data_IF_618141312351
#
_entry.id   IF_618141312351
#
_cell.length_a   1.000
_cell.length_b   1.000
_cell.length_c   1.000
_cell.angle_alpha   90.00
_cell.angle_beta   90.00
_cell.angle_gamma   90.00
#
_symmetry.space_group_name_H-M   'P 1'
#
loop_
_entity.id
_entity.type
_entity.pdbx_description
1 polymer ?
#
# COMPACT_ATOMS: atom_id res chain seq x y z
N UNK A 1 16.11 21.08 -20.78
CA UNK A 1 15.64 21.72 -19.63
C UNK A 1 15.95 20.26 -18.52
N UNK A 2 17.20 20.51 -17.99
CA UNK A 2 17.35 18.93 -17.02
C UNK A 2 16.50 19.34 -15.97
N UNK A 3 15.37 18.71 -15.45
CA UNK A 3 15.16 19.10 -13.82
C UNK A 3 16.19 18.40 -13.39
N UNK A 4 16.69 19.38 -12.27
CA UNK A 4 16.95 18.85 -11.07
C UNK A 4 16.52 20.38 -9.94
N UNK A 5 15.33 18.87 -9.14
CA UNK A 5 15.02 19.21 -8.13
C UNK A 5 15.65 19.09 -6.72
N UNK A 6 16.70 20.26 -6.67
CA UNK A 6 17.78 20.17 -5.40
C UNK A 6 17.31 19.08 -4.55
N UNK A 7 18.26 18.26 -4.59
CA UNK A 7 19.06 17.30 -3.91
C UNK A 7 20.25 17.26 -3.52
N UNK A 8 20.72 18.06 -2.23
CA UNK A 8 21.97 17.83 -2.76
C UNK A 8 22.78 15.92 -2.99
N UNK A 9 22.72 15.87 -3.65
CA UNK A 9 23.18 14.57 -3.97
C UNK A 9 24.56 15.36 -4.34
N UNK A 10 25.63 14.15 -2.55
CA UNK A 10 26.79 14.58 -2.82
C UNK A 10 27.37 14.04 -4.77
N UNK A 11 28.56 13.69 -4.45
CA UNK A 11 29.51 13.28 -5.46
C UNK A 11 28.22 12.21 -6.12
N UNK A 12 28.34 11.71 -7.53
CA UNK A 12 27.54 10.50 -7.83
C UNK A 12 27.98 9.19 -7.81
N UNK A 13 27.79 8.52 -6.62
CA UNK A 13 28.65 7.27 -6.50
C UNK A 13 28.10 6.17 -7.69
N UNK A 14 29.36 5.82 -8.08
CA UNK A 14 29.87 4.93 -9.40
C UNK A 14 29.78 3.38 -8.84
N UNK A 15 28.66 2.59 -9.69
CA UNK A 15 28.43 1.08 -8.54
C UNK A 15 29.53 0.45 -9.05
N UNK A 16 29.81 -0.59 -7.70
CA UNK A 16 31.12 -1.26 -7.95
C UNK A 16 30.61 -2.49 -8.29
N UNK A 17 31.67 -3.52 -9.04
CA UNK A 17 30.94 -5.09 -9.38
C UNK A 17 31.65 -5.91 -7.62
N UNK A 18 30.97 -6.84 -7.83
CA UNK A 18 31.16 -7.81 -6.93
C UNK A 18 32.33 -8.89 -7.66
N UNK A 19 34.04 -8.69 -7.04
CA UNK A 19 34.96 -9.14 -7.97
C UNK A 19 35.29 -10.88 -7.01
N UNK A 20 34.47 -11.03 -6.50
CA UNK A 20 35.09 -12.16 -5.87
C UNK A 20 33.82 -13.07 -5.94
N UNK A 21 34.11 -13.99 -6.48
CA UNK A 21 33.25 -15.24 -7.20
C UNK A 21 33.10 -16.31 -5.72
N UNK A 22 33.55 -16.21 -4.52
CA UNK A 22 33.72 -16.62 -3.43
C UNK A 22 32.67 -16.18 -2.46
N UNK A 23 32.43 -16.96 -1.33
CA UNK A 23 31.53 -17.02 -0.35
C UNK A 23 31.60 -15.81 0.16
N UNK A 24 31.13 -14.18 -0.26
CA UNK A 24 30.42 -12.63 0.48
C UNK A 24 30.00 -13.34 1.20
N UNK A 25 29.90 -13.11 2.55
CA UNK A 25 28.73 -13.10 3.56
C UNK A 25 28.21 -11.88 3.27
N UNK A 26 26.84 -11.27 2.38
CA UNK A 26 26.35 -10.31 1.88
C UNK A 26 25.20 -9.97 3.44
N UNK A 27 26.26 -9.03 4.08
CA UNK A 27 25.07 -8.68 4.94
C UNK A 27 24.86 -7.60 5.54
N UNK A 28 23.89 -6.85 6.39
CA UNK A 28 23.14 -5.54 6.14
C UNK A 28 24.37 -4.29 6.32
N UNK A 29 25.31 -4.50 6.97
CA UNK A 29 26.25 -4.04 7.71
C UNK A 29 27.05 -3.83 6.36
N UNK A 30 27.50 -4.60 5.68
CA UNK A 30 28.34 -4.64 4.22
C UNK A 30 27.83 -3.85 3.11
N UNK A 31 26.03 -3.96 3.29
CA UNK A 31 25.28 -3.24 1.99
C UNK A 31 25.63 -1.53 2.43
N UNK A 32 25.27 -1.59 3.53
CA UNK A 32 25.27 -0.40 4.62
C UNK A 32 26.58 0.83 3.91
N UNK A 33 27.54 0.09 4.54
CA UNK A 33 29.06 0.59 4.16
C UNK A 33 29.54 0.97 3.18
N UNK A 34 28.50 0.49 1.63
CA UNK A 34 28.62 1.25 0.31
C UNK A 34 28.18 2.65 -0.14
N UNK A 35 27.23 2.69 1.09
CA UNK A 35 25.68 3.86 0.91
C UNK A 35 27.16 4.78 1.55
N UNK A 36 27.08 6.15 0.58
CA UNK A 36 27.68 6.97 1.18
C UNK A 36 27.14 7.97 2.65
N UNK A 37 28.16 8.10 3.50
CA UNK A 37 27.25 9.07 5.09
C UNK A 37 26.56 10.05 4.74
N UNK A 38 26.45 10.73 3.41
CA UNK A 38 25.93 11.97 3.50
C UNK A 38 23.83 11.37 3.50
N UNK A 39 23.67 10.28 2.93
CA UNK A 39 22.66 9.58 2.47
C UNK A 39 22.10 9.04 3.76
N UNK A 40 22.90 9.44 5.03
CA UNK A 40 21.75 8.86 6.80
C UNK A 40 21.85 10.31 7.15
N UNK A 41 21.59 11.49 6.66
CA UNK A 41 21.84 13.05 7.43
C UNK A 41 20.29 13.86 6.64
N UNK A 42 19.24 13.25 7.29
CA UNK A 42 17.95 13.86 7.29
C UNK A 42 18.06 14.97 7.46
N UNK A 43 17.66 16.09 6.94
CA UNK A 43 17.58 17.50 7.26
C UNK A 43 16.29 17.45 7.88
N UNK A 44 15.89 17.87 9.29
CA UNK A 44 14.60 18.19 10.21
C UNK A 44 14.21 19.38 9.50
N UNK A 45 14.99 20.27 9.61
CA UNK A 45 14.28 21.90 9.39
C UNK A 45 13.58 21.42 7.88
N UNK A 46 14.07 20.49 7.00
CA UNK A 46 13.76 20.36 5.33
C UNK A 46 12.17 19.62 6.13
N UNK A 47 12.46 18.44 6.76
CA UNK A 47 11.17 17.88 6.92
C UNK A 47 9.76 18.56 7.63
N UNK A 48 10.30 18.90 8.53
CA UNK A 48 9.56 20.37 8.88
C UNK A 48 8.86 21.23 8.37
N UNK A 49 9.66 21.51 7.37
CA UNK A 49 8.98 22.50 6.17
C UNK A 49 7.89 21.92 5.38
N UNK A 50 8.05 20.65 5.18
CA UNK A 50 6.82 20.05 4.46
C UNK A 50 5.70 19.97 4.85
N UNK A 51 6.02 19.61 6.47
CA UNK A 51 4.80 19.31 7.30
C UNK A 51 3.73 21.02 7.44
N UNK A 52 4.93 22.28 7.52
CA UNK A 52 4.21 23.18 7.74
C UNK A 52 3.12 23.93 6.46
N UNK A 53 3.84 23.13 5.45
CA UNK A 53 3.36 23.35 3.67
C UNK A 53 1.80 22.63 3.28
N UNK A 54 2.27 21.26 4.19
CA UNK A 54 0.90 20.94 3.53
C UNK A 54 0.04 20.94 4.42
N UNK A 55 -0.12 21.41 6.07
CA UNK A 55 -0.96 22.02 6.59
C UNK A 55 -1.61 22.89 6.56
N UNK A 56 -0.92 24.44 5.91
CA UNK A 56 -1.37 25.36 4.86
C UNK A 56 -2.00 24.76 3.75
N UNK A 57 -1.46 24.21 3.33
CA UNK A 57 -1.86 23.68 1.73
C UNK A 57 -3.40 23.32 2.50
N UNK A 58 -3.75 22.85 3.07
CA UNK A 58 -5.06 21.88 4.08
C UNK A 58 -5.76 22.66 4.74
N UNK A 59 -5.33 23.83 5.58
CA UNK A 59 -6.03 24.85 5.67
C UNK A 59 -6.71 26.20 4.87
N UNK A 60 -5.63 26.51 3.56
CA UNK A 60 -6.16 27.12 2.89
C UNK A 60 -6.92 26.62 1.83
N UNK A 61 -7.00 25.54 1.16
CA UNK A 61 -8.20 24.73 0.93
C UNK A 61 -9.48 24.42 1.95
N UNK A 62 -9.62 24.70 3.19
CA UNK A 62 -10.53 24.63 4.13
C UNK A 62 -10.90 26.15 4.20
N UNK A 63 -10.14 27.25 4.34
CA UNK A 63 -10.32 28.59 4.53
C UNK A 63 -11.37 28.58 2.88
N UNK A 64 -10.54 28.22 1.54
CA UNK A 64 -11.24 28.35 0.66
C UNK A 64 -12.54 27.86 0.24
N UNK A 65 -12.90 26.34 0.67
CA UNK A 65 -14.04 26.13 0.57
C UNK A 65 -15.21 26.35 1.42
N UNK A 66 -15.22 26.65 2.53
CA UNK A 66 -15.95 27.84 3.39
C UNK A 66 -16.46 29.17 3.34
N UNK A 67 -15.56 29.59 2.35
CA UNK A 67 -15.46 30.87 1.88
C UNK A 67 -16.55 30.89 0.43
N UNK A 68 -16.05 29.70 -0.49
CA UNK A 68 -17.58 29.54 -1.72
C UNK A 68 -18.77 29.06 -1.23
N UNK A 69 -19.09 28.22 -0.19
CA UNK A 69 -20.15 27.70 0.71
C UNK A 69 -20.43 29.36 0.83
N UNK A 70 -20.38 30.40 1.10
CA UNK A 70 -21.00 31.05 1.79
C UNK A 70 -21.14 31.65 0.78
N UNK A 71 -20.57 32.79 -0.24
CA UNK A 71 -20.74 33.17 -1.04
C UNK A 71 -21.32 32.81 -2.39
N UNK A 72 -21.27 31.13 -2.86
CA UNK A 72 -21.52 30.95 -4.30
C UNK A 72 -22.78 30.41 -4.24
N UNK A 73 -24.06 30.00 -4.72
CA UNK A 73 -25.24 29.35 -5.11
C UNK A 73 -25.44 28.10 -4.76
N UNK A 74 -26.30 27.68 -4.76
CA UNK A 74 -26.48 26.02 -3.77
C UNK A 74 -25.89 24.97 -4.72
N UNK A 75 -25.37 24.90 -6.01
CA UNK A 75 -25.16 23.98 -6.88
C UNK A 75 -23.57 23.88 -6.60
N UNK A 76 -23.01 25.35 -6.74
CA UNK A 76 -21.16 25.26 -6.75
C UNK A 76 -21.13 24.71 -5.10
N UNK A 77 -21.58 25.37 -4.24
CA UNK A 77 -21.37 24.68 -2.80
C UNK A 77 -21.65 23.63 -2.76
N UNK A 78 -23.24 22.74 -3.38
CA UNK A 78 -22.88 21.43 -3.17
C UNK A 78 -21.69 20.81 -3.76
N UNK A 79 -21.12 21.18 -5.21
CA UNK A 79 -20.25 20.43 -5.49
C UNK A 79 -18.56 20.80 -4.75
N UNK A 80 -18.55 21.80 -4.15
CA UNK A 80 -17.29 22.13 -3.38
C UNK A 80 -17.25 21.26 -2.25
N UNK A 81 -18.73 21.46 -1.47
CA UNK A 81 -18.43 20.58 -0.23
C UNK A 81 -18.39 18.85 -0.22
N UNK A 82 -18.98 18.00 -1.48
CA UNK A 82 -19.05 16.79 -1.71
C UNK A 82 -18.31 16.05 -2.51
N UNK A 83 -16.91 17.07 -3.44
CA UNK A 83 -16.79 16.36 -4.27
C UNK A 83 -15.22 17.79 -4.30
N UNK A 84 -15.19 18.74 -4.67
CA UNK A 84 -13.53 19.31 -5.01
C UNK A 84 -13.00 19.47 -3.59
N UNK A 85 -13.55 19.96 -2.39
CA UNK A 85 -12.41 20.11 -0.79
C UNK A 85 -12.45 18.44 -0.82
N UNK A 86 -13.08 17.65 -0.15
CA UNK A 86 -12.75 16.33 -0.08
C UNK A 86 -11.72 15.75 -0.86
N UNK A 87 -11.25 15.41 -2.12
CA UNK A 87 -10.33 14.91 -3.08
C UNK A 87 -9.39 16.13 -2.87
N UNK A 88 -9.53 17.73 -2.60
CA UNK A 88 -8.39 18.47 -2.86
C UNK A 88 -7.50 18.31 -1.22
N UNK A 89 -8.15 18.31 -0.55
CA UNK A 89 -7.81 18.04 0.89
C UNK A 89 -7.56 16.54 1.56
N UNK A 90 -7.96 15.52 0.70
CA UNK A 90 -7.30 14.12 1.06
C UNK A 90 -5.74 14.48 0.15
N UNK A 91 -5.63 14.93 -0.71
CA UNK A 91 -4.39 14.97 -1.34
C UNK A 91 -2.83 15.62 -0.56
N UNK A 92 -3.66 16.90 0.22
CA UNK A 92 -2.87 17.25 1.00
C UNK A 92 -2.44 16.52 2.47
N UNK A 93 -3.88 15.81 3.12
CA UNK A 93 -3.51 15.16 3.90
C UNK A 93 -2.84 13.79 3.67
N UNK A 94 -2.83 13.35 2.98
CA UNK A 94 -2.08 12.27 2.38
C UNK A 94 -0.61 12.20 2.35
N UNK A 95 -0.29 13.85 1.72
CA UNK A 95 1.13 13.90 2.29
C UNK A 95 1.43 14.35 4.07
N UNK A 96 0.66 14.61 4.30
CA UNK A 96 0.87 14.48 6.09
C UNK A 96 0.96 13.31 6.38
N UNK A 97 0.33 12.56 5.77
CA UNK A 97 0.45 11.35 6.43
C UNK A 97 1.68 10.12 6.02
N UNK A 98 2.18 10.49 4.84
CA UNK A 98 3.62 10.22 4.07
C UNK A 98 4.43 10.61 5.62
N UNK A 99 4.79 11.65 5.50
CA UNK A 99 5.85 13.06 6.16
C UNK A 99 5.64 11.63 7.63
N UNK A 100 4.68 11.79 8.07
CA UNK A 100 4.30 10.95 9.51
C UNK A 100 4.94 9.61 9.12
N UNK A 101 5.01 8.79 7.98
CA UNK A 101 5.37 7.34 7.62
C UNK A 101 6.94 7.29 7.69
N UNK A 102 7.50 8.68 6.58
CA UNK A 102 9.15 8.73 7.39
C UNK A 102 9.71 9.15 8.62
N UNK A 103 8.27 9.51 9.30
CA UNK A 103 9.01 9.67 10.97
C UNK A 103 8.91 8.05 11.26
N UNK A 104 8.03 7.07 10.80
CA UNK A 104 8.27 6.00 11.75
C UNK A 104 9.62 5.36 11.00
N UNK A 105 9.77 5.24 9.88
CA UNK A 105 11.08 5.28 9.30
C UNK A 105 13.14 5.55 9.92
N UNK A 106 12.50 7.03 10.46
CA UNK A 106 13.67 7.72 11.02
C UNK A 106 14.32 8.65 9.71
N UNK A 107 13.64 8.46 8.51
CA UNK A 107 14.05 9.41 7.62
C UNK A 107 13.69 10.77 7.81
N UNK A 108 12.49 11.07 8.51
CA UNK A 108 12.21 12.23 9.00
C UNK A 108 13.15 13.32 9.74
N UNK A 109 13.60 12.80 10.50
CA UNK A 109 14.99 12.97 11.79
C UNK A 109 15.60 12.02 12.09
N UNK A 110 16.92 12.79 12.21
CA UNK A 110 18.02 11.65 13.14
C UNK A 110 17.87 11.73 14.67
N UNK A 111 17.13 12.31 15.28
CA UNK A 111 16.69 12.16 16.62
C UNK A 111 15.26 11.56 16.73
N UNK A 112 14.99 10.69 17.13
CA UNK A 112 14.16 9.34 17.48
C UNK A 112 12.89 9.93 18.11
N UNK A 113 13.02 11.00 19.41
CA UNK A 113 12.14 11.51 19.93
C UNK A 113 11.27 12.46 19.07
N UNK A 114 11.81 13.44 18.63
CA UNK A 114 11.74 14.48 17.15
C UNK A 114 10.47 13.52 16.35
N UNK A 115 11.02 12.60 15.87
CA UNK A 115 10.65 11.78 14.62
C UNK A 115 9.09 11.00 15.09
N UNK A 116 8.93 10.33 16.63
CA UNK A 116 8.24 10.00 17.04
C UNK A 116 6.91 10.99 17.56
N UNK A 117 7.42 12.19 17.95
CA UNK A 117 6.62 12.84 18.58
C UNK A 117 5.65 13.32 17.51
N UNK A 118 6.21 14.00 16.27
CA UNK A 118 5.93 14.35 14.93
C UNK A 118 4.58 13.45 14.40
N UNK A 119 5.15 11.82 14.30
CA UNK A 119 4.68 10.92 13.92
C UNK A 119 3.55 10.84 14.23
N UNK A 120 3.95 10.53 15.92
CA UNK A 120 2.74 10.40 17.07
C UNK A 120 1.26 11.35 16.70
N UNK A 121 1.33 13.01 16.61
CA UNK A 121 0.61 14.21 16.52
C UNK A 121 -0.20 13.84 14.98
N UNK A 122 0.75 13.67 14.27
CA UNK A 122 0.19 13.63 12.30
C UNK A 122 -1.21 12.53 12.16
N UNK A 123 -0.31 11.17 12.61
CA UNK A 123 -0.81 10.11 12.74
C UNK A 123 -2.25 10.11 13.21
N UNK A 124 -1.97 10.33 14.41
CA UNK A 124 -3.76 10.37 15.69
C UNK A 124 -4.51 11.68 14.86
N UNK A 125 -4.07 13.04 14.79
CA UNK A 125 -4.55 13.69 13.72
C UNK A 125 -5.37 12.96 12.80
N UNK A 126 -4.83 11.95 12.29
CA UNK A 126 -5.56 11.12 10.88
C UNK A 126 -6.58 10.13 11.12
N UNK A 127 -6.74 10.10 12.27
CA UNK A 127 -7.15 8.81 12.99
C UNK A 127 -6.11 7.23 12.73
N UNK A 128 -5.08 7.30 12.94
CA UNK A 128 -3.75 6.26 12.35
C UNK A 128 -3.19 6.00 13.75
N UNK A 129 -2.97 4.32 14.25
CA UNK A 129 -2.21 4.24 15.55
C UNK A 129 -0.86 4.67 15.26
N UNK A 130 -0.23 5.32 15.59
CA UNK A 130 1.06 5.66 15.33
C UNK A 130 2.04 4.71 14.87
N UNK A 131 2.48 3.67 16.59
CA UNK A 131 3.44 3.37 17.32
C UNK A 131 2.61 1.81 16.81
N UNK A 132 1.76 1.42 16.93
CA UNK A 132 0.82 -0.20 16.44
C UNK A 132 1.17 0.29 14.84
N UNK A 133 0.84 1.36 13.89
CA UNK A 133 1.36 0.66 12.65
C UNK A 133 3.08 1.06 11.95
N UNK A 134 3.64 1.86 13.03
CA UNK A 134 4.81 1.86 12.73
C UNK A 134 5.29 0.33 12.58
N UNK A 135 5.26 -0.10 14.01
CA UNK A 135 5.62 -1.86 14.12
C UNK A 135 5.57 -2.54 13.32
N UNK A 136 4.02 -2.74 13.38
CA UNK A 136 3.71 -3.65 11.92
C UNK A 136 4.24 -3.19 10.62
N UNK A 137 4.60 -2.03 10.19
CA UNK A 137 4.72 -1.35 8.56
C UNK A 137 6.38 -1.36 8.91
N UNK A 138 6.85 -1.62 10.13
CA UNK A 138 8.63 -1.68 10.12
C UNK A 138 8.58 -3.45 9.73
N UNK A 139 7.68 -4.51 10.14
CA UNK A 139 7.98 -5.86 9.79
C UNK A 139 7.32 -5.99 8.14
N UNK A 140 6.58 -5.21 7.72
CA UNK A 140 6.28 -4.98 6.13
C UNK A 140 7.25 -5.04 5.61
N UNK A 141 8.17 -3.99 5.84
CA UNK A 141 9.63 -3.65 5.19
C UNK A 141 10.34 -4.92 5.08
N UNK A 142 10.49 -5.41 6.28
CA UNK A 142 11.52 -6.39 6.41
C UNK A 142 10.97 -7.46 5.71
N UNK A 143 10.16 -7.69 5.44
CA UNK A 143 9.65 -8.72 4.97
C UNK A 143 8.71 -8.69 3.54
N UNK A 144 9.04 -7.59 2.87
CA UNK A 144 8.00 -7.06 1.81
C UNK A 144 8.43 -8.29 0.59
N UNK A 145 6.91 -8.36 0.20
CA UNK A 145 6.75 -9.49 -1.14
C UNK A 145 7.27 -10.91 -0.56
N UNK A 146 7.45 -11.39 0.73
CA UNK A 146 7.67 -12.44 1.12
C UNK A 146 5.86 -13.13 1.41
N UNK A 147 5.75 -14.69 0.48
CA UNK A 147 5.00 -15.09 0.35
C UNK A 147 4.30 -15.50 1.99
N UNK A 148 5.11 -15.98 2.81
CA UNK A 148 4.40 -16.47 4.02
C UNK A 148 4.98 -15.45 5.51
N UNK A 149 5.06 -14.40 5.53
CA UNK A 149 5.18 -13.24 6.31
C UNK A 149 5.25 -12.23 6.49
N UNK A 150 5.02 -11.51 5.24
CA UNK A 150 4.76 -10.12 5.11
C UNK A 150 3.14 -10.13 5.69
N UNK A 151 2.79 -8.55 6.11
CA UNK A 151 1.96 -8.26 7.39
C UNK A 151 0.68 -7.67 6.32
N UNK A 152 1.12 -7.23 5.25
CA UNK A 152 0.70 -5.91 3.94
C UNK A 152 -0.50 -6.69 2.88
N UNK A 153 0.68 -7.02 2.03
CA UNK A 153 -0.38 -8.41 0.69
C UNK A 153 0.71 -9.17 0.19
N UNK A 154 -0.22 -10.40 0.23
CA UNK A 154 0.47 -11.71 -0.49
C UNK A 154 -0.28 -11.68 -1.76
N UNK A 155 -0.04 -11.48 -2.89
CA UNK A 155 -0.47 -11.93 -4.21
C UNK A 155 -1.17 -13.51 -4.20
N UNK A 156 -2.47 -13.62 -4.90
CA UNK A 156 -2.89 -15.17 -4.87
C UNK A 156 -1.87 -15.92 -5.71
N UNK A 157 -1.62 -16.76 -5.89
CA UNK A 157 -0.95 -17.63 -6.89
C UNK A 157 -1.64 -17.72 -8.25
N UNK A 158 -1.38 -18.18 -9.31
CA UNK A 158 -2.06 -18.02 -10.79
C UNK A 158 -3.67 -19.15 -10.40
N UNK A 159 -3.17 -19.94 -9.41
CA UNK A 159 -4.34 -21.20 -9.57
C UNK A 159 -5.05 -20.63 -8.28
N UNK A 160 -4.86 -19.74 -7.24
CA UNK A 160 -5.80 -19.28 -6.15
C UNK A 160 -6.55 -18.01 -6.90
N UNK A 161 -6.10 -17.76 -7.85
CA UNK A 161 -6.85 -16.66 -8.76
C UNK A 161 -7.78 -16.92 -9.68
N UNK A 162 -7.61 -18.32 -10.54
CA UNK A 162 -8.73 -18.91 -11.30
C UNK A 162 -9.59 -19.70 -10.21
N UNK A 163 -9.16 -19.87 -9.00
CA UNK A 163 -10.37 -20.96 -8.51
C UNK A 163 -11.47 -19.37 -8.00
N UNK A 164 -10.71 -18.35 -7.80
CA UNK A 164 -11.50 -17.01 -7.49
C UNK A 164 -12.58 -16.74 -7.80
N UNK A 165 -11.56 -16.23 -9.39
CA UNK A 165 -12.49 -15.80 -10.14
C UNK A 165 -13.20 -16.34 -10.99
N UNK A 166 -13.02 -17.79 -11.57
CA UNK A 166 -13.94 -18.44 -12.50
C UNK A 166 -14.52 -19.71 -11.67
N UNK A 167 -14.51 -19.71 -10.24
CA UNK A 167 -15.24 -20.95 -9.63
C UNK A 167 -14.69 -22.32 -9.90
N UNK A 168 -14.60 -22.68 -8.68
CA UNK A 168 -13.80 -24.37 -9.14
C UNK A 168 -14.58 -25.21 -10.64
N UNK A 169 -13.63 -25.20 -10.90
CA UNK A 169 -13.76 -25.84 -12.39
C UNK A 169 -13.95 -27.35 -11.62
N UNK A 170 -14.87 -28.04 -10.95
CA UNK A 170 -14.95 -29.19 -10.94
C UNK A 170 -14.00 -30.30 -11.69
N UNK A 171 -13.39 -31.50 -11.16
CA UNK A 171 -13.25 -32.15 -11.90
C UNK A 171 -13.80 -32.53 -13.58
N UNK A 172 -14.34 -32.34 -13.63
CA UNK A 172 -15.58 -32.66 -14.71
C UNK A 172 -15.44 -31.81 -15.66
N UNK A 173 -14.82 -31.00 -15.81
CA UNK A 173 -14.47 -30.08 -17.15
C UNK A 173 -13.50 -30.67 -18.28
N UNK A 174 -12.59 -31.77 -17.38
CA UNK A 174 -11.67 -32.05 -18.74
C UNK A 174 -12.65 -33.01 -19.10
N UNK A 175 -13.43 -33.89 -19.23
CA UNK A 175 -14.45 -34.76 -19.49
C UNK A 175 -15.13 -33.81 -20.85
N UNK A 176 -15.62 -32.86 -20.67
CA UNK A 176 -16.59 -32.23 -21.06
C UNK A 176 -15.69 -31.44 -22.39
N UNK A 177 -14.57 -30.78 -22.01
CA UNK A 177 -13.89 -30.16 -22.94
C UNK A 177 -13.47 -30.93 -24.04
N UNK A 178 -12.75 -31.72 -23.58
CA UNK A 178 -12.39 -33.07 -24.57
C UNK A 178 -12.99 -33.72 -25.23
N UNK A 179 -14.78 -33.92 -25.10
CA UNK A 179 -15.70 -34.35 -26.13
C UNK A 179 -16.50 -33.52 -26.94
N UNK A 180 -16.46 -32.35 -26.63
CA UNK A 180 -16.52 -31.18 -27.42
C UNK A 180 -16.20 -30.19 -28.60
N UNK A 181 -14.70 -30.01 -28.21
CA UNK A 181 -13.40 -29.54 -28.26
C UNK A 181 -12.32 -29.76 -28.95
N UNK A 182 -11.55 -30.58 -30.08
CA UNK A 182 -10.61 -31.29 -30.42
C UNK A 182 -9.61 -30.23 -30.31
N UNK A 183 -8.95 -30.07 -29.26
CA UNK A 183 -7.98 -29.51 -29.73
C UNK A 183 -7.65 -27.65 -29.73
N UNK A 184 -8.25 -27.26 -28.59
CA UNK A 184 -8.35 -25.35 -28.49
C UNK A 184 -7.29 -25.61 -27.36
N UNK A 185 -6.09 -25.10 -27.01
CA UNK A 185 -5.12 -24.97 -26.13
C UNK A 185 -5.51 -24.25 -24.85
N UNK A 186 -5.53 -24.66 -23.87
CA UNK A 186 -5.48 -24.33 -22.57
C UNK A 186 -4.71 -22.66 -22.60
N UNK A 187 -3.65 -22.36 -23.64
CA UNK A 187 -2.99 -20.73 -23.54
C UNK A 187 -4.05 -20.25 -24.09
N UNK A 188 -4.98 -20.14 -25.10
CA UNK A 188 -6.29 -19.52 -25.72
C UNK A 188 -7.27 -18.64 -24.71
N UNK A 189 -7.78 -19.48 -23.77
CA UNK A 189 -8.56 -18.89 -22.50
C UNK A 189 -7.81 -17.96 -21.81
N UNK A 190 -6.63 -18.36 -21.23
CA UNK A 190 -5.21 -16.98 -20.63
C UNK A 190 -5.55 -15.68 -21.16
N UNK A 191 -5.10 -16.09 -22.31
CA UNK A 191 -4.97 -14.81 -23.49
C UNK A 191 -6.10 -13.76 -23.17
N UNK A 192 -7.59 -14.06 -23.15
CA UNK A 192 -8.37 -13.53 -23.37
C UNK A 192 -9.25 -12.91 -21.70
N UNK A 193 -8.66 -13.59 -20.66
CA UNK A 193 -8.89 -13.02 -19.58
C UNK A 193 -7.51 -12.10 -18.85
N UNK A 194 -6.18 -12.31 -19.80
CA UNK A 194 -5.25 -11.49 -19.50
C UNK A 194 -5.92 -9.99 -20.38
N UNK A 195 -6.73 -10.14 -20.47
CA UNK A 195 -6.91 -9.11 -21.67
C UNK A 195 -8.24 -8.20 -21.43
N UNK A 196 -9.22 -8.98 -20.43
CA UNK A 196 -10.08 -8.13 -19.64
C UNK A 196 -9.61 -7.54 -17.95
N UNK A 197 -8.26 -8.40 -17.50
CA UNK A 197 -8.00 -7.96 -16.45
C UNK A 197 -7.75 -6.52 -16.57
N UNK A 198 -6.86 -5.77 -17.67
CA UNK A 198 -6.72 -4.66 -17.85
C UNK A 198 -7.48 -3.77 -18.70
N UNK A 199 -8.75 -4.19 -18.71
CA UNK A 199 -10.55 -3.71 -19.03
C UNK A 199 -10.10 -2.51 -17.76
N UNK A 200 -10.18 -1.26 -18.66
CA UNK A 200 -10.48 -0.32 -17.63
C UNK A 200 -11.62 0.53 -16.40
N UNK A 201 -12.40 -0.58 -17.39
CA UNK A 201 -13.69 -0.46 -16.55
C UNK A 201 -13.55 -1.71 -15.27
N UNK A 202 -13.02 -2.60 -15.66
CA UNK A 202 -13.14 -3.84 -14.42
C UNK A 202 -12.07 -3.33 -13.56
N UNK A 203 -11.01 -3.05 -13.77
CA UNK A 203 -9.90 -1.73 -12.80
C UNK A 203 -10.88 -0.52 -11.93
N UNK A 204 -11.22 -0.13 -12.56
CA UNK A 204 -12.27 1.10 -12.00
C UNK A 204 -12.98 0.56 -11.15
N UNK A 205 -14.08 -0.51 -11.43
CA UNK A 205 -14.84 -0.88 -10.10
C UNK A 205 -14.08 -1.97 -9.10
N UNK A 206 -12.99 -2.49 -9.85
CA UNK A 206 -11.92 -3.15 -8.70
C UNK A 206 -11.88 -1.91 -7.52
N UNK A 207 -10.97 -0.79 -7.61
CA UNK A 207 -10.49 0.51 -7.22
C UNK A 207 -11.66 0.91 -6.44
N UNK A 208 -13.00 0.94 -7.01
CA UNK A 208 -14.19 1.07 -6.07
C UNK A 208 -14.64 -0.06 -4.77
N UNK A 209 -14.44 -1.07 -5.15
CA UNK A 209 -14.25 -1.98 -3.98
C UNK A 209 -13.71 -2.16 -3.24
N UNK A 210 -12.22 -1.97 -3.76
CA UNK A 210 -11.41 -2.26 -2.88
C UNK A 210 -11.39 -0.64 -1.19
N UNK A 211 -11.62 1.03 -2.44
CA UNK A 211 -11.77 1.44 -1.35
C UNK A 211 -13.23 1.70 -0.39
N UNK A 212 -14.21 0.99 -1.01
CA UNK A 212 -15.24 1.31 -0.22
C UNK A 212 -15.24 -0.42 0.90
N UNK A 213 -14.82 -1.02 0.25
CA UNK A 213 -15.14 -2.56 0.97
C UNK A 213 -13.58 -3.32 1.25
N UNK A 214 -13.01 -3.26 0.46
CA UNK A 214 -11.93 -3.97 0.46
C UNK A 214 -11.29 -3.53 2.06
N UNK A 215 -10.90 -1.70 1.95
CA UNK A 215 -9.91 -1.67 3.31
C UNK A 215 -10.49 -2.15 4.37
N UNK A 216 -12.00 -1.64 5.03
CA UNK A 216 -12.66 -1.85 5.82
C UNK A 216 -12.44 -3.48 6.43
N UNK A 217 -12.82 -4.19 5.30
CA UNK A 217 -12.05 -5.88 5.50
C UNK A 217 -11.35 -6.64 5.88
N UNK A 218 -10.22 -5.68 5.15
CA UNK A 218 -8.78 -5.65 5.40
C UNK A 218 -7.93 -5.10 7.11
N UNK A 219 -8.56 -4.60 7.29
CA UNK A 219 -8.68 -3.77 8.76
C UNK A 219 -9.40 -5.13 9.68
N UNK A 220 -10.48 -5.62 9.68
CA UNK A 220 -11.19 -6.76 10.26
C UNK A 220 -10.55 -8.37 10.04
N UNK A 221 -10.52 -8.74 9.22
CA UNK A 221 -9.78 -10.25 8.72
C UNK A 221 -8.30 -10.10 8.75
N UNK A 222 -7.87 -9.21 8.64
CA UNK A 222 -6.29 -9.36 7.88
C UNK A 222 -6.40 -10.33 6.71
N UNK A 223 -7.01 -9.88 5.27
CA UNK A 223 -7.44 -11.52 4.98
C UNK A 223 -6.07 -11.09 3.76
N UNK A 224 -5.49 -10.29 3.31
CA UNK A 224 -4.62 -10.10 2.24
C UNK A 224 -3.24 -10.49 3.15
N UNK A 225 -2.72 -10.37 4.39
CA UNK A 225 -1.65 -10.96 5.01
C UNK A 225 -1.01 -12.44 4.63
N UNK A 226 0.05 -12.44 4.84
CA UNK A 226 0.76 -14.06 4.56
C UNK A 226 0.34 -14.85 5.83
N UNK A 227 0.19 -15.92 5.75
CA UNK A 227 -0.43 -17.15 6.66
C UNK A 227 0.02 -17.21 7.74
N UNK A 228 1.78 -16.77 7.76
CA UNK A 228 2.44 -16.67 9.02
C UNK A 228 2.75 -14.66 9.77
N UNK A 229 2.07 -14.36 9.03
CA UNK A 229 2.72 -13.00 8.96
C UNK A 229 2.32 -12.54 10.76
N UNK A 230 1.25 -13.46 11.37
CA UNK A 230 0.53 -12.60 13.15
C UNK A 230 1.39 -13.77 13.64
N UNK A 231 2.04 -13.12 14.72
CA UNK A 231 2.90 -13.84 15.69
C UNK A 231 1.84 -14.72 16.93
N UNK A 232 1.97 -16.27 17.07
CA UNK A 232 0.60 -17.21 16.83
C UNK A 232 0.57 -16.86 18.58
N UNK A 233 0.35 -15.54 19.17
CA UNK A 233 0.14 -15.50 20.66
C UNK A 233 -0.51 -14.38 21.09
N UNK A 234 -2.26 -14.03 20.43
CA UNK A 234 -2.94 -13.56 21.14
C UNK A 234 -4.28 -13.69 20.28
N UNK A 235 -5.21 -14.72 20.69
CA UNK A 235 -6.88 -15.13 20.50
C UNK A 235 -7.44 -14.08 20.75
N UNK A 236 -7.86 -13.67 19.54
CA UNK A 236 -9.72 -13.19 19.54
C UNK A 236 -9.88 -13.77 18.44
N UNK A 237 -10.56 -15.37 18.92
CA UNK A 237 -11.44 -15.88 17.85
C UNK A 237 -12.41 -15.37 17.51
N UNK A 238 -12.28 -13.82 16.69
CA UNK A 238 -13.85 -13.30 16.17
C UNK A 238 -13.32 -13.70 14.90
N UNK A 239 -14.16 -14.16 14.24
CA UNK A 239 -13.60 -15.68 12.96
C UNK A 239 -13.55 -14.47 11.73
N UNK A 240 -12.94 -15.00 11.16
CA UNK A 240 -13.18 -15.69 9.09
C UNK A 240 -12.35 -16.19 8.40
N UNK A 241 -11.45 -17.54 9.30
CA UNK A 241 -11.23 -18.30 8.74
C UNK A 241 -12.40 -18.86 8.18
N UNK A 242 -13.40 -18.26 7.25
CA UNK A 242 -14.18 -19.30 6.87
C UNK A 242 -13.51 -19.94 5.87
N UNK A 243 -13.50 -21.60 6.06
CA UNK A 243 -13.46 -22.38 5.12
C UNK A 243 -14.62 -22.00 4.10
N UNK A 244 -14.15 -21.46 2.40
CA UNK A 244 -15.62 -22.05 1.69
C UNK A 244 -16.02 -23.44 2.12
N UNK A 245 -15.85 -24.43 2.91
CA UNK A 245 -16.46 -25.72 2.58
C UNK A 245 -17.81 -25.99 3.39
N UNK A 246 -18.11 -24.62 4.47
CA UNK A 246 -19.30 -25.01 5.56
C UNK A 246 -20.41 -24.45 4.59
N UNK A 247 -20.64 -23.82 3.55
CA UNK A 247 -21.92 -24.05 2.59
C UNK A 247 -22.28 -25.30 1.67
N UNK A 248 -21.63 -26.59 1.82
CA UNK A 248 -21.99 -27.66 1.10
C UNK A 248 -22.58 -28.61 1.88
N UNK A 249 -22.66 -28.11 3.07
CA UNK A 249 -23.69 -29.39 4.09
C UNK A 249 -25.08 -28.72 4.63
N UNK A 250 -25.70 -27.85 4.35
CA UNK A 250 -26.58 -27.52 4.59
C UNK A 250 -27.89 -27.38 2.56
N UNK A 251 -27.45 -28.17 2.13
CA UNK A 251 -28.93 -28.47 0.84
C UNK A 251 -28.26 -29.86 0.81
#
# INVERSE_FOLDING_TARGET
MSYVTETIHGAVVTGGELTTAGDVKLDIKTIREQIPEHCFRPSTLRSMSFVVRDLSIFIGLLYLALHVERTANTYVSFLTRYVAYPYAAGIAMTGLWVLAHEAGHGAFSTNKKVANTVGFIIHSALMSPYFAWRSSHARHHQFANNVSIDLNYVPPSREEYRTLFRGSKGQNEKTLKEAIHGGESEHGQDMLTDNFEDAPFVVFLRIILQQVIGWHWYLISHITAGPNSVSRTALIHVGTSVPWEILDSIA
#
